data_IF_630888858532
#
_entry.id   IF_630888858532
#
_cell.length_a   1.000
_cell.length_b   1.000
_cell.length_c   1.000
_cell.angle_alpha   90.00
_cell.angle_beta   90.00
_cell.angle_gamma   90.00
#
_symmetry.space_group_name_H-M   'P 1'
#
loop_
_entity.id
_entity.type
_entity.pdbx_description
1 polymer ?
#
# COMPACT_ATOMS: atom_id res chain seq x y z
N UNK A 1 -1.22 -13.59 -16.44
CA UNK A 1 -0.97 -12.95 -15.40
C UNK A 1 -1.58 -13.28 -14.09
N UNK A 2 -0.94 -13.50 -12.61
CA UNK A 2 -0.96 -14.24 -11.43
C UNK A 2 -1.24 -13.26 -10.28
N UNK A 3 -0.68 -12.19 -10.81
CA UNK A 3 -0.13 -11.10 -9.36
C UNK A 3 -0.33 -9.69 -10.48
N UNK A 4 -1.04 -8.59 -9.31
CA UNK A 4 -1.29 -7.47 -9.65
C UNK A 4 0.22 -6.92 -8.25
N UNK A 5 0.58 -5.55 -8.65
CA UNK A 5 1.44 -4.53 -7.73
C UNK A 5 0.63 -3.86 -8.27
N UNK A 6 -0.12 -2.94 -6.59
CA UNK A 6 -0.58 -1.71 -7.10
C UNK A 6 0.10 -0.35 -6.61
N UNK A 7 0.59 0.53 -6.73
CA UNK A 7 1.16 1.76 -6.45
C UNK A 7 0.14 2.29 -5.30
N UNK A 8 -1.20 1.80 -4.96
CA UNK A 8 -1.63 2.18 -4.00
C UNK A 8 -3.07 1.45 -3.47
N UNK A 9 -3.13 1.75 -2.13
CA UNK A 9 -4.43 1.07 -1.69
C UNK A 9 -5.66 0.96 -2.80
N UNK A 10 -5.82 2.12 -3.47
CA UNK A 10 -6.94 2.82 -3.90
C UNK A 10 -6.92 1.80 -5.23
N UNK A 11 -5.85 2.38 -6.06
CA UNK A 11 -5.75 1.46 -7.07
C UNK A 11 -5.74 -0.43 -6.99
N UNK A 12 -5.32 -0.83 -5.77
CA UNK A 12 -5.19 -2.19 -5.54
C UNK A 12 -7.16 -2.90 -5.46
N UNK A 13 -7.70 -1.73 -4.53
CA UNK A 13 -8.80 -2.22 -4.35
C UNK A 13 -9.85 -2.13 -6.29
N UNK A 14 -9.71 -0.87 -6.67
CA UNK A 14 -10.06 -0.87 -8.52
C UNK A 14 -9.56 -2.43 -8.86
N UNK A 15 -8.45 -2.91 -8.69
CA UNK A 15 -8.04 -4.05 -9.39
C UNK A 15 -8.68 -5.24 -8.99
N UNK A 16 -8.83 -4.99 -7.49
CA UNK A 16 -9.73 -6.51 -7.08
C UNK A 16 -11.39 -6.41 -7.59
N UNK A 17 -11.94 -5.08 -7.69
CA UNK A 17 -13.22 -4.89 -8.22
C UNK A 17 -13.41 -5.41 -9.72
N UNK A 18 -12.80 -5.02 -10.34
CA UNK A 18 -12.29 -5.30 -11.67
C UNK A 18 -12.17 -6.59 -12.28
N UNK A 19 -11.41 -7.52 -11.25
CA UNK A 19 -11.29 -8.83 -11.33
C UNK A 19 -12.62 -9.57 -11.16
N UNK A 20 -13.45 -9.08 -10.19
CA UNK A 20 -14.39 -9.70 -9.63
C UNK A 20 -15.42 -9.70 -11.00
N UNK A 21 -15.54 -8.41 -11.62
CA UNK A 21 -16.08 -7.93 -12.68
C UNK A 21 -16.32 -9.25 -13.93
N UNK A 22 -15.07 -9.44 -13.97
CA UNK A 22 -14.67 -10.44 -15.25
C UNK A 22 -14.69 -11.34 -14.49
N UNK A 23 -15.04 -11.94 -13.52
CA UNK A 23 -15.58 -13.44 -13.20
C UNK A 23 -14.09 -14.21 -12.77
N UNK A 24 -13.18 -12.98 -12.37
CA UNK A 24 -11.30 -13.70 -11.81
C UNK A 24 -11.86 -13.46 -10.72
N UNK A 25 -11.10 -14.03 -9.66
CA UNK A 25 -11.00 -14.73 -8.12
C UNK A 25 -10.16 -14.24 -7.62
N UNK A 26 -10.25 -13.20 -6.56
CA UNK A 26 -8.85 -12.82 -5.57
C UNK A 26 -9.06 -13.87 -4.28
N UNK A 27 -7.62 -14.28 -3.74
CA UNK A 27 -6.46 -14.18 -4.66
C UNK A 27 -5.82 -15.23 -5.83
N UNK A 28 -7.20 -16.51 -5.78
CA UNK A 28 -6.98 -17.78 -6.63
C UNK A 28 -6.96 -17.80 -7.86
N UNK A 29 -7.10 -16.57 -8.79
CA UNK A 29 -6.86 -16.34 -9.82
C UNK A 29 -6.05 -15.53 -9.71
N UNK A 30 -5.83 -14.05 -8.93
CA UNK A 30 -5.02 -13.44 -9.08
C UNK A 30 -5.21 -12.80 -7.78
N UNK A 31 -3.13 -12.96 -7.62
CA UNK A 31 -3.15 -11.93 -6.53
C UNK A 31 -3.03 -10.54 -6.27
N UNK A 32 -3.40 -9.77 -5.73
CA UNK A 32 -3.72 -8.26 -5.17
C UNK A 32 -2.53 -7.90 -4.04
N UNK A 33 -1.78 -6.59 -4.28
CA UNK A 33 -0.85 -6.15 -3.39
C UNK A 33 -0.61 -4.82 -3.42
N UNK A 34 -1.02 -4.01 -2.73
CA UNK A 34 -1.25 -2.21 -2.26
C UNK A 34 -0.13 -1.92 -1.80
N UNK A 35 0.10 -0.46 -1.47
CA UNK A 35 0.81 0.26 -0.77
C UNK A 35 -0.06 1.38 0.04
N UNK A 36 0.32 1.44 1.36
CA UNK A 36 0.14 2.63 1.89
C UNK A 36 -1.07 2.68 3.50
N UNK A 37 -1.51 1.30 3.34
CA UNK A 37 -1.89 0.75 4.55
C UNK A 37 -3.38 1.51 4.86
N UNK A 38 -4.18 1.19 3.71
CA UNK A 38 -5.67 2.72 4.26
C UNK A 38 -6.63 1.83 4.58
N UNK A 39 -7.25 2.61 5.50
CA UNK A 39 -8.04 1.64 6.49
C UNK A 39 -9.25 0.67 5.82
N UNK A 40 -9.84 1.25 5.10
CA UNK A 40 -10.35 0.26 3.87
C UNK A 40 -10.17 -0.71 3.53
N UNK A 41 -8.58 -1.05 3.07
CA UNK A 41 -7.94 -2.10 2.81
C UNK A 41 -7.88 -3.19 3.66
N UNK A 42 -7.99 -2.97 4.95
CA UNK A 42 -8.34 -4.10 6.18
C UNK A 42 -10.20 -5.19 5.57
N UNK A 43 -11.11 -4.19 5.49
CA UNK A 43 -12.29 -4.54 5.29
C UNK A 43 -12.33 -5.19 3.69
N UNK A 44 -11.52 -5.09 2.98
CA UNK A 44 -11.75 -6.16 1.90
C UNK A 44 -10.62 -6.88 1.82
N UNK A 45 -9.91 -7.43 2.55
CA UNK A 45 -8.74 -8.01 2.93
C UNK A 45 -7.32 -7.87 2.08
N UNK A 46 -7.22 -6.50 1.58
CA UNK A 46 -5.78 -6.36 1.02
C UNK A 46 -4.27 -6.20 1.86
N UNK A 47 -3.80 -7.11 1.27
CA UNK A 47 -2.40 -7.46 1.77
C UNK A 47 -1.84 -5.78 0.89
N UNK A 48 -1.12 -4.95 1.96
CA UNK A 48 -0.62 -3.72 1.54
C UNK A 48 1.05 -3.78 2.17
N UNK A 49 1.68 -2.71 1.74
CA UNK A 49 2.53 -2.00 2.54
C UNK A 49 2.59 -0.87 3.17
N UNK A 50 2.01 -1.11 4.78
CA UNK A 50 2.01 0.22 5.21
C UNK A 50 2.78 1.02 5.65
N UNK A 51 2.42 2.18 5.87
CA UNK A 51 3.55 3.19 6.00
C UNK A 51 2.56 4.26 6.65
N UNK A 52 2.90 5.43 7.80
CA UNK A 52 2.41 6.12 8.69
C UNK A 52 2.62 7.84 7.70
N UNK A 53 1.42 7.78 6.44
CA UNK A 53 1.33 9.40 5.86
C UNK A 53 1.14 10.35 7.11
N UNK A 54 0.39 9.86 7.95
CA UNK A 54 0.04 11.36 9.22
C UNK A 54 1.45 11.57 10.07
N UNK A 55 2.20 10.69 10.36
CA UNK A 55 2.87 10.80 10.73
C UNK A 55 4.93 11.37 10.03
N UNK A 56 4.38 11.29 8.61
CA UNK A 56 5.25 11.82 7.25
C UNK A 56 4.98 13.22 7.03
N UNK A 57 3.58 13.43 7.26
CA UNK A 57 3.28 14.81 6.90
C UNK A 57 3.23 15.94 8.01
N UNK A 58 3.20 15.33 9.32
CA UNK A 58 3.94 15.89 10.36
C UNK A 58 5.03 16.29 10.44
N UNK A 59 5.89 15.34 10.39
CA UNK A 59 7.23 15.82 10.15
C UNK A 59 7.78 16.84 9.35
N UNK A 60 7.30 16.43 7.88
CA UNK A 60 7.44 17.51 6.80
C UNK A 60 7.32 18.61 7.09
N UNK A 61 5.96 18.98 7.74
CA UNK A 61 5.36 20.44 8.26
C UNK A 61 6.80 21.09 9.44
N UNK A 62 7.11 20.22 9.91
CA UNK A 62 8.06 20.75 10.95
C UNK A 62 8.99 20.67 10.36
N UNK A 63 10.03 20.37 9.29
CA UNK A 63 11.14 20.60 9.03
C UNK A 63 10.51 21.62 8.10
N UNK A 64 9.74 22.18 7.32
CA UNK A 64 9.57 23.41 6.93
C UNK A 64 9.87 24.58 7.70
N UNK A 65 8.76 24.27 8.72
CA UNK A 65 9.04 25.87 10.04
C UNK A 65 10.45 25.80 10.48
N UNK A 66 11.35 24.65 10.84
CA UNK A 66 13.09 24.73 10.37
C UNK A 66 13.20 25.50 9.69
N UNK A 67 12.67 24.90 8.74
CA UNK A 67 13.60 25.76 7.03
C UNK A 67 13.46 27.24 6.90
N UNK A 68 12.42 27.74 7.21
CA UNK A 68 11.51 28.84 7.00
C UNK A 68 12.70 29.82 8.00
N UNK A 69 12.44 28.78 9.29
CA UNK A 69 13.23 29.79 10.75
C UNK A 69 14.90 29.65 10.63
N UNK A 70 15.64 29.51 9.31
CA UNK A 70 17.10 29.11 9.29
C UNK A 70 17.84 28.18 10.06
N UNK A 71 16.72 26.98 10.84
CA UNK A 71 17.46 26.05 11.62
C UNK A 71 18.14 24.83 10.45
N UNK A 72 19.06 24.71 11.15
CA UNK A 72 19.36 23.27 10.33
C UNK A 72 18.28 21.46 10.25
N UNK A 73 18.43 21.17 8.96
CA UNK A 73 17.77 20.71 8.84
C UNK A 73 18.48 19.24 7.76
N UNK A 74 17.64 17.87 8.56
CA UNK A 74 18.49 16.54 7.73
C UNK A 74 18.32 16.71 6.63
N UNK A 75 19.22 16.44 5.79
CA UNK A 75 18.92 16.03 3.95
C UNK A 75 18.22 15.34 3.57
N UNK A 76 17.81 14.25 4.32
CA UNK A 76 16.65 13.43 3.99
C UNK A 76 16.31 12.58 5.13
N UNK A 77 14.74 12.57 5.36
CA UNK A 77 14.30 11.29 6.11
C UNK A 77 13.97 9.99 5.51
N UNK A 78 14.18 8.76 6.13
CA UNK A 78 13.10 8.02 5.59
C UNK A 78 12.82 7.27 7.16
N UNK A 79 11.47 6.33 6.40
CA UNK A 79 10.03 6.07 7.06
C UNK A 79 10.38 4.14 6.84
N UNK A 80 10.18 3.61 8.09
CA UNK A 80 10.44 2.08 7.40
C UNK A 80 9.01 1.69 7.14
N UNK A 81 8.81 0.82 6.29
CA UNK A 81 7.42 -0.16 6.01
C UNK A 81 7.06 -1.08 6.26
N UNK A 82 6.32 -1.73 6.62
CA UNK A 82 5.80 -2.98 7.26
C UNK A 82 4.73 -3.77 5.97
N UNK A 83 5.23 -4.80 5.79
CA UNK A 83 4.29 -5.63 4.64
C UNK A 83 3.48 -6.19 5.56
N UNK A 84 2.21 -5.88 5.43
CA UNK A 84 0.72 -6.22 6.01
C UNK A 84 -0.01 -7.93 5.04
N UNK A 85 0.05 -8.65 6.18
CA UNK A 85 -0.36 -10.04 4.53
C UNK A 85 -1.85 -9.64 4.90
N UNK A 86 -3.01 -10.28 4.34
CA UNK A 86 -4.03 -9.98 3.99
C UNK A 86 -4.81 -11.36 3.37
N UNK A 87 -5.95 -11.04 3.00
CA UNK A 87 -6.49 -12.39 2.22
C UNK A 87 -6.18 -12.48 0.49
N UNK A 88 -5.92 -11.35 0.15
CA UNK A 88 -5.78 -10.65 -1.33
C UNK A 88 -4.72 -11.36 -2.06
N UNK A 89 -3.80 -11.97 -1.53
CA UNK A 89 -2.46 -12.83 -1.67
C UNK A 89 -2.44 -14.11 -1.59
N UNK A 90 -2.02 -14.96 -2.35
CA UNK A 90 -2.01 -16.66 -2.49
C UNK A 90 -0.84 -17.17 -3.16
N UNK A 91 -0.03 -18.14 -2.71
CA UNK A 91 1.19 -18.34 -3.00
C UNK A 91 0.45 -18.95 -4.68
N UNK A 92 1.45 -19.15 -5.52
CA UNK A 92 1.37 -19.55 -6.95
C UNK A 92 1.05 -20.99 -7.11
N UNK A 93 -0.72 -21.20 -7.50
CA UNK A 93 -0.82 -22.06 -7.90
C UNK A 93 0.10 -23.31 -8.32
N UNK A 94 -0.40 -24.54 -7.93
CA UNK A 94 0.48 -25.87 -9.16
C UNK A 94 0.39 -25.71 -10.67
N UNK A 95 0.84 -25.40 -11.51
CA UNK A 95 0.52 -25.38 -12.80
C UNK A 95 -0.01 -24.24 -13.49
N UNK A 96 0.57 -23.05 -12.63
CA UNK A 96 -0.13 -21.88 -13.01
C UNK A 96 1.18 -21.29 -13.74
#
# INVERSE_FOLDING_TARGET
MTAVFAASDEMAMGAILAARDLGRRVPEDLSVVGVDGHDLGELVGLTTIAQDAYQQGFDAALLLLDMINGAPVPESLTYPTELVRRGSTAPLAPGA
#
